data_IF_155357036727
#
_entry.id   IF_155357036727
#
_cell.length_a   1.000
_cell.length_b   1.000
_cell.length_c   1.000
_cell.angle_alpha   90.00
_cell.angle_beta   90.00
_cell.angle_gamma   90.00
#
_symmetry.space_group_name_H-M   'P 1'
#
loop_
_entity.id
_entity.type
_entity.pdbx_description
1 polymer ?
#
# COMPACT_ATOMS: atom_id res chain seq x y z
N UNK A 1 15.09 12.96 -62.68
CA UNK A 1 14.73 11.88 -61.48
C UNK A 1 14.93 12.69 -60.63
N UNK A 2 16.15 13.46 -60.13
CA UNK A 2 16.48 13.83 -59.39
C UNK A 2 15.16 14.23 -58.54
N UNK A 3 14.79 15.16 -58.91
CA UNK A 3 13.49 16.32 -58.58
C UNK A 3 12.49 15.59 -58.18
N UNK A 4 12.04 14.51 -58.67
CA UNK A 4 10.94 14.18 -58.22
C UNK A 4 11.03 13.09 -57.31
N UNK A 5 12.73 12.51 -56.85
CA UNK A 5 12.70 11.96 -55.71
C UNK A 5 12.42 13.03 -54.67
N UNK A 6 13.17 14.30 -55.04
CA UNK A 6 13.00 15.24 -53.79
C UNK A 6 11.78 15.59 -53.69
N UNK A 7 11.22 16.09 -54.20
CA UNK A 7 9.50 16.32 -53.87
C UNK A 7 8.58 15.09 -53.33
N UNK A 8 9.11 13.84 -53.75
CA UNK A 8 8.41 12.53 -53.19
C UNK A 8 8.87 12.44 -51.43
N UNK A 9 10.22 12.64 -51.23
CA UNK A 9 10.89 12.64 -50.50
C UNK A 9 10.61 13.54 -48.84
N UNK A 10 10.02 14.88 -49.38
CA UNK A 10 9.38 16.54 -49.32
C UNK A 10 7.75 15.98 -48.88
N UNK A 11 7.51 15.07 -49.67
CA UNK A 11 5.90 14.81 -49.48
C UNK A 11 6.06 13.38 -48.48
N UNK A 12 7.04 12.84 -48.00
CA UNK A 12 6.59 11.61 -47.07
C UNK A 12 7.28 12.35 -45.68
N UNK A 13 8.18 13.56 -45.92
CA UNK A 13 8.50 14.04 -44.44
C UNK A 13 7.02 15.22 -44.02
N UNK A 14 6.46 15.73 -44.64
CA UNK A 14 5.08 16.37 -44.50
C UNK A 14 4.23 15.30 -43.88
N UNK A 15 4.01 14.00 -44.46
CA UNK A 15 3.48 13.46 -44.16
C UNK A 15 3.23 12.96 -42.58
N UNK A 16 4.79 12.26 -42.18
CA UNK A 16 5.41 12.07 -40.89
C UNK A 16 5.31 12.76 -39.94
N UNK A 17 5.36 14.42 -40.27
CA UNK A 17 5.28 15.58 -39.95
C UNK A 17 3.82 15.86 -39.07
N UNK A 18 3.02 15.77 -40.15
CA UNK A 18 1.27 16.19 -39.76
C UNK A 18 0.61 14.90 -39.18
N UNK A 19 1.07 13.76 -39.29
CA UNK A 19 0.72 12.29 -38.48
C UNK A 19 0.84 12.38 -36.79
N UNK A 20 2.09 13.42 -36.59
CA UNK A 20 2.45 12.89 -35.20
C UNK A 20 1.88 14.03 -34.20
N UNK A 21 0.72 14.92 -34.56
CA UNK A 21 -0.06 15.84 -34.07
C UNK A 21 -1.91 15.22 -34.04
N UNK A 22 -2.14 14.16 -34.35
CA UNK A 22 -3.39 13.47 -34.46
C UNK A 22 -4.10 12.87 -32.96
N UNK A 23 -2.86 12.27 -32.23
CA UNK A 23 -3.08 11.94 -30.76
C UNK A 23 -3.46 12.70 -29.76
N UNK A 24 -4.19 13.88 -29.65
CA UNK A 24 -4.83 14.18 -28.57
C UNK A 24 -5.94 14.41 -28.39
N UNK A 25 -5.58 12.86 -27.46
CA UNK A 25 -6.93 12.63 -26.61
C UNK A 25 -7.49 13.56 -25.93
N UNK A 26 -9.04 13.30 -26.35
CA UNK A 26 -10.10 14.55 -26.11
C UNK A 26 -10.17 14.36 -24.49
N UNK A 27 -9.93 15.88 -24.10
CA UNK A 27 -10.20 15.57 -22.59
C UNK A 27 -11.45 15.70 -21.79
N UNK A 28 -11.85 14.41 -21.58
CA UNK A 28 -13.30 14.43 -21.03
C UNK A 28 -13.21 15.17 -19.81
N UNK A 29 -14.50 16.01 -19.46
CA UNK A 29 -14.79 16.91 -18.38
C UNK A 29 -16.17 16.49 -18.44
N UNK A 30 -16.51 17.12 -17.35
CA UNK A 30 -18.25 17.54 -16.74
C UNK A 30 -19.26 16.15 -17.16
N UNK A 31 -18.70 15.21 -16.93
CA UNK A 31 -19.26 14.02 -16.70
C UNK A 31 -20.03 13.87 -15.66
N UNK A 32 -21.47 13.17 -15.81
CA UNK A 32 -22.05 12.51 -14.91
C UNK A 32 -20.92 11.73 -13.97
N UNK A 33 -21.83 11.75 -12.22
CA UNK A 33 -21.07 11.11 -11.80
C UNK A 33 -20.70 9.44 -11.54
N UNK A 34 -22.39 8.95 -12.28
CA UNK A 34 -22.41 7.53 -12.65
C UNK A 34 -21.52 7.48 -13.91
N UNK A 35 -21.30 7.79 -14.87
CA UNK A 35 -20.20 7.82 -15.98
C UNK A 35 -18.61 7.86 -15.10
N UNK A 36 -18.13 8.67 -14.42
CA UNK A 36 -16.52 8.34 -13.75
C UNK A 36 -16.60 7.30 -13.16
N UNK A 37 -17.64 6.57 -11.86
CA UNK A 37 -17.59 5.57 -11.38
C UNK A 37 -17.76 4.34 -12.34
N UNK A 38 -18.44 4.23 -13.69
CA UNK A 38 -18.17 3.08 -14.43
C UNK A 38 -16.92 2.74 -14.87
N UNK A 39 -16.35 4.28 -15.18
CA UNK A 39 -15.19 4.24 -15.95
C UNK A 39 -14.27 3.88 -15.34
N UNK A 40 -14.21 3.83 -13.91
CA UNK A 40 -13.00 3.39 -12.99
C UNK A 40 -13.12 2.37 -13.31
N UNK A 41 -14.42 1.80 -13.00
CA UNK A 41 -14.74 0.19 -12.60
C UNK A 41 -13.97 -0.30 -13.62
N UNK A 42 -14.05 -0.19 -15.06
CA UNK A 42 -14.04 -0.48 -16.30
C UNK A 42 -12.48 -0.53 -16.08
N UNK A 43 -11.44 0.77 -15.96
CA UNK A 43 -10.25 0.55 -15.31
C UNK A 43 -9.64 -0.30 -14.58
N UNK A 44 -10.01 -0.76 -13.61
CA UNK A 44 -9.79 -1.39 -12.78
C UNK A 44 -9.83 -2.57 -12.95
N UNK A 45 -11.19 -3.14 -13.69
CA UNK A 45 -11.02 -4.59 -14.10
C UNK A 45 -10.16 -4.78 -15.73
N UNK A 46 -9.72 -3.86 -15.67
CA UNK A 46 -8.26 -3.87 -17.29
C UNK A 46 -6.75 -4.22 -15.94
N UNK A 47 -7.12 -3.71 -15.31
CA UNK A 47 -6.03 -3.68 -14.60
C UNK A 47 -4.37 -2.34 -14.51
N UNK A 48 -5.92 -1.13 -15.12
CA UNK A 48 -5.06 0.37 -15.36
C UNK A 48 -5.01 1.18 -14.20
N UNK A 49 -4.52 0.71 -12.96
CA UNK A 49 -4.88 1.42 -11.37
C UNK A 49 -4.24 2.95 -12.18
N UNK A 50 -3.10 3.51 -13.03
CA UNK A 50 -2.99 4.64 -13.10
C UNK A 50 -4.36 5.37 -13.59
N UNK A 51 -4.82 5.33 -14.53
CA UNK A 51 -6.27 5.57 -15.25
C UNK A 51 -7.48 5.79 -14.35
N UNK A 52 -7.42 4.55 -13.05
CA UNK A 52 -8.47 4.31 -12.69
C UNK A 52 -8.29 5.54 -11.50
N UNK A 53 -7.07 5.88 -11.04
CA UNK A 53 -6.71 7.10 -10.20
C UNK A 53 -6.75 8.45 -10.56
N UNK A 54 -6.64 8.13 -11.75
CA UNK A 54 -6.91 10.02 -12.85
C UNK A 54 -8.72 10.04 -12.71
N UNK A 55 -9.37 9.02 -12.90
CA UNK A 55 -10.74 8.80 -13.20
C UNK A 55 -11.37 8.97 -11.81
N UNK A 56 -10.79 8.20 -10.85
CA UNK A 56 -11.53 8.61 -9.46
C UNK A 56 -11.22 10.11 -8.95
N UNK A 57 -10.14 10.78 -9.53
CA UNK A 57 -9.91 12.08 -9.30
C UNK A 57 -10.28 13.11 -9.89
N UNK A 58 -11.30 12.87 -10.65
CA UNK A 58 -12.03 13.19 -11.69
C UNK A 58 -13.38 12.84 -11.07
N UNK A 59 -14.30 12.20 -10.39
CA UNK A 59 -14.96 11.83 -9.77
C UNK A 59 -14.81 12.37 -8.83
N UNK A 60 -13.92 12.57 -7.89
CA UNK A 60 -14.12 13.16 -6.48
C UNK A 60 -14.03 15.04 -6.57
N UNK A 61 -13.30 15.57 -7.77
CA UNK A 61 -13.71 16.58 -8.03
C UNK A 61 -14.66 17.25 -8.56
N UNK A 62 -15.34 16.71 -9.00
CA UNK A 62 -16.64 17.13 -10.19
C UNK A 62 -17.81 16.82 -9.61
N UNK A 63 -17.40 16.06 -8.83
CA UNK A 63 -18.87 15.46 -7.54
C UNK A 63 -18.47 14.77 -6.22
N UNK A 64 -18.23 16.25 -5.42
CA UNK A 64 -17.62 15.53 -4.28
C UNK A 64 -18.60 14.88 -3.00
N UNK A 65 -19.79 15.23 -3.63
CA UNK A 65 -21.04 14.94 -2.63
C UNK A 65 -21.59 13.33 -3.30
N UNK A 66 -21.19 13.07 -4.13
CA UNK A 66 -21.44 11.83 -5.13
C UNK A 66 -21.88 10.62 -4.00
N UNK A 67 -23.03 9.81 -3.95
CA UNK A 67 -23.31 8.92 -3.45
C UNK A 67 -22.21 7.39 -3.77
N UNK A 68 -21.56 7.67 -4.53
CA UNK A 68 -20.24 6.64 -5.23
C UNK A 68 -19.23 6.40 -4.48
N UNK A 69 -19.15 8.09 -4.20
CA UNK A 69 -17.44 7.91 -3.75
C UNK A 69 -16.71 7.05 -2.19
N UNK A 70 -18.25 6.71 -1.51
CA UNK A 70 -17.43 5.53 -0.53
C UNK A 70 -17.09 4.25 -1.31
N UNK A 71 -17.73 4.18 -2.11
CA UNK A 71 -17.55 2.81 -2.78
C UNK A 71 -16.39 2.96 -3.17
N UNK A 72 -16.33 4.01 -4.66
CA UNK A 72 -15.25 3.94 -5.11
C UNK A 72 -13.98 4.38 -4.22
N UNK A 73 -13.40 4.92 -3.23
CA UNK A 73 -12.42 4.92 -2.61
C UNK A 73 -12.44 3.41 -2.05
N UNK A 74 -13.29 2.76 -1.48
CA UNK A 74 -12.72 1.26 -1.03
C UNK A 74 -12.80 0.53 -2.28
N UNK A 75 -13.08 0.44 -3.73
CA UNK A 75 -12.57 0.07 -4.42
C UNK A 75 -11.28 -0.10 -4.64
N UNK A 76 -11.11 1.42 -5.23
CA UNK A 76 -9.72 1.51 -4.97
C UNK A 76 -8.64 1.17 -4.61
N UNK A 77 -9.32 1.36 -3.68
CA UNK A 77 -7.71 0.90 -2.34
C UNK A 77 -7.64 -0.51 -2.40
N UNK A 78 -8.93 -1.29 -2.49
CA UNK A 78 -8.53 -2.78 -2.47
C UNK A 78 -7.92 -3.16 -3.44
N UNK A 79 -8.39 -2.76 -4.77
CA UNK A 79 -7.48 -2.64 -6.13
C UNK A 79 -5.85 -2.63 -5.97
N UNK A 80 -5.36 -1.62 -5.33
CA UNK A 80 -4.07 -1.39 -4.81
C UNK A 80 -3.81 -2.57 -4.09
N UNK A 81 -4.04 -2.88 -3.28
CA UNK A 81 -3.97 -3.75 -2.21
C UNK A 81 -3.32 -5.26 -3.03
N UNK A 82 -4.57 -5.47 -3.97
CA UNK A 82 -4.53 -6.75 -4.73
C UNK A 82 -3.09 -6.82 -6.17
N UNK A 83 -2.94 -5.73 -6.62
CA UNK A 83 -1.47 -5.11 -7.32
C UNK A 83 -0.61 -4.87 -5.80
N UNK A 84 -0.29 -5.18 -4.48
CA UNK A 84 0.75 -5.41 -3.99
C UNK A 84 1.19 -3.78 -3.53
N UNK A 85 0.38 -2.53 -4.12
CA UNK A 85 0.52 -1.34 -3.87
C UNK A 85 0.00 -1.23 -2.62
N UNK A 86 0.60 -1.04 -1.57
CA UNK A 86 0.02 -1.45 -0.39
C UNK A 86 0.11 0.08 0.80
N UNK A 87 1.04 0.74 0.16
CA UNK A 87 1.29 2.12 0.56
C UNK A 87 -0.07 3.34 0.10
N UNK A 88 -0.44 3.26 -1.15
CA UNK A 88 -2.05 3.68 -1.90
C UNK A 88 -2.66 2.90 -1.64
N UNK A 89 -2.91 1.69 -0.95
CA UNK A 89 -3.94 0.61 -0.73
C UNK A 89 -4.13 1.54 0.61
N UNK A 90 -3.09 1.88 2.10
CA UNK A 90 -3.95 2.18 2.81
C UNK A 90 -4.17 3.63 2.79
N UNK A 91 -3.43 4.63 1.87
CA UNK A 91 -3.71 5.76 1.92
C UNK A 91 -5.50 5.80 1.13
N UNK A 92 -5.63 5.04 0.22
CA UNK A 92 -7.47 5.14 0.34
C UNK A 92 -8.49 4.77 1.30
N UNK A 93 -7.64 3.87 2.44
CA UNK A 93 -8.57 3.47 3.27
C UNK A 93 -8.57 4.49 3.92
N UNK A 94 -6.96 4.99 4.50
CA UNK A 94 -7.29 5.87 5.65
C UNK A 94 -8.39 7.16 4.90
N UNK A 95 -8.07 7.80 3.72
CA UNK A 95 -9.30 8.44 3.18
C UNK A 95 -10.72 7.99 3.35
N UNK A 96 -11.04 6.62 3.20
CA UNK A 96 -12.39 6.37 3.20
C UNK A 96 -12.76 6.25 4.72
N UNK A 97 -11.68 6.07 5.77
CA UNK A 97 -11.83 6.27 7.07
C UNK A 97 -12.40 7.42 7.95
N UNK A 98 -11.57 8.59 7.08
CA UNK A 98 -11.87 10.00 7.51
C UNK A 98 -13.32 10.74 6.71
N UNK A 99 -13.87 10.06 5.92
CA UNK A 99 -14.78 10.64 5.43
C UNK A 99 -16.38 10.25 5.41
N UNK A 100 -15.92 8.72 5.42
CA UNK A 100 -17.57 7.59 5.35
C UNK A 100 -17.62 6.48 6.41
N UNK A 101 -16.31 6.46 7.45
CA UNK A 101 -16.87 5.69 8.50
C UNK A 101 -17.59 5.98 9.44
N UNK A 102 -18.57 6.57 8.77
CA UNK A 102 -19.85 6.05 9.61
C UNK A 102 -20.78 4.67 9.63
N UNK A 103 -20.55 4.48 11.17
CA UNK A 103 -21.22 2.63 11.76
C UNK A 103 -21.04 1.73 10.98
N UNK A 104 -19.43 1.85 10.82
CA UNK A 104 -18.11 0.58 10.82
C UNK A 104 -18.49 -0.07 11.78
N UNK A 105 -19.91 -1.03 12.40
CA UNK A 105 -19.40 -1.67 13.80
C UNK A 105 -18.77 -2.67 13.69
N UNK A 106 -18.02 -3.41 12.43
CA UNK A 106 -17.26 -4.52 12.23
C UNK A 106 -15.46 -4.20 12.33
N UNK A 107 -15.28 -2.58 11.93
CA UNK A 107 -14.17 -2.30 11.79
C UNK A 107 -13.36 -2.68 10.35
N UNK A 108 -14.20 -3.40 9.39
CA UNK A 108 -13.70 -3.78 8.15
C UNK A 108 -12.60 -2.37 8.07
N UNK A 109 -13.11 -1.54 7.57
CA UNK A 109 -11.62 -0.70 6.78
C UNK A 109 -10.72 -0.28 7.55
N UNK A 110 -10.73 -0.62 8.90
CA UNK A 110 -9.46 -0.61 9.78
C UNK A 110 -8.59 -1.70 9.63
N UNK A 111 -9.45 -2.89 9.73
CA UNK A 111 -8.61 -4.70 9.49
C UNK A 111 -8.15 -4.25 8.15
N UNK A 112 -8.40 -3.51 7.09
CA UNK A 112 -7.93 -3.55 5.92
C UNK A 112 -6.74 -2.70 5.90
N UNK A 113 -6.99 -1.45 6.17
CA UNK A 113 -5.95 -0.42 6.57
C UNK A 113 -4.47 -1.27 7.30
N UNK A 114 -4.63 -2.53 8.39
CA UNK A 114 -4.26 -2.58 9.42
C UNK A 114 -3.16 -4.08 8.45
N UNK A 115 -3.73 -4.84 7.28
CA UNK A 115 -3.86 -5.55 6.38
C UNK A 115 -2.43 -5.20 6.05
N UNK A 116 -3.12 -4.13 4.67
CA UNK A 116 -2.61 -2.97 4.26
C UNK A 116 -0.57 -2.90 4.33
N UNK A 117 -1.17 -2.15 5.24
CA UNK A 117 0.47 -2.05 6.51
C UNK A 117 1.19 -3.01 6.48
N UNK A 118 0.59 -4.65 6.95
CA UNK A 118 1.46 -5.47 7.23
C UNK A 118 1.76 -6.35 6.07
N UNK A 119 1.25 -6.14 4.80
CA UNK A 119 1.69 -6.44 3.69
C UNK A 119 2.80 -5.57 3.53
N UNK A 120 2.65 -4.26 3.13
CA UNK A 120 4.12 -3.42 3.43
C UNK A 120 5.39 -3.63 3.57
N UNK A 121 5.44 -4.72 4.88
CA UNK A 121 6.74 -5.07 5.12
C UNK A 121 7.73 -5.65 4.41
N UNK A 122 8.75 -4.73 3.74
CA UNK A 122 9.51 -5.50 2.59
C UNK A 122 11.12 -5.81 3.32
N UNK A 123 10.87 -5.19 4.44
CA UNK A 123 12.67 -5.83 5.10
C UNK A 123 12.03 -6.12 6.49
N UNK A 124 12.48 -6.85 7.57
CA UNK A 124 12.29 -6.98 8.56
C UNK A 124 12.70 -6.48 9.17
N UNK A 125 13.76 -5.55 9.20
CA UNK A 125 15.08 -5.28 10.16
C UNK A 125 15.12 -3.32 9.94
N UNK A 126 14.57 -2.55 9.19
CA UNK A 126 14.39 -1.30 8.83
C UNK A 126 13.22 -1.00 8.80
N UNK A 127 12.10 -1.80 9.54
CA UNK A 127 10.66 -0.64 8.89
C UNK A 127 10.42 -0.74 10.27
N UNK A 128 11.15 -0.34 11.38
CA UNK A 128 10.95 -0.38 12.95
C UNK A 128 9.74 0.56 13.19
N UNK A 129 8.94 1.76 12.52
CA UNK A 129 8.47 2.68 12.97
C UNK A 129 7.07 2.31 11.82
N UNK A 130 7.32 1.67 10.87
CA UNK A 130 5.68 0.86 10.66
C UNK A 130 5.44 -0.39 11.51
N UNK A 131 6.34 -0.78 11.99
CA UNK A 131 5.99 -1.81 13.15
C UNK A 131 5.24 -1.41 14.19
N UNK A 132 5.48 -0.32 14.75
CA UNK A 132 4.89 0.14 15.70
C UNK A 132 3.83 0.60 15.57
N UNK A 133 3.88 1.56 14.49
CA UNK A 133 2.78 2.10 14.18
C UNK A 133 1.22 1.03 13.77
N UNK A 134 2.12 -0.10 12.94
CA UNK A 134 0.72 -1.14 12.71
C UNK A 134 0.47 -1.66 14.09
N UNK A 135 1.26 -1.82 15.36
CA UNK A 135 0.85 -2.66 16.45
C UNK A 135 0.12 -1.91 17.41
N UNK A 136 -0.11 -0.25 16.80
CA UNK A 136 -0.52 0.73 17.80
C UNK A 136 -1.92 0.67 17.37
N UNK A 137 -2.09 0.74 16.24
CA UNK A 137 -3.57 0.38 15.00
C UNK A 137 -4.27 -0.99 15.56
N UNK A 138 -3.22 -1.88 15.30
CA UNK A 138 -4.38 -3.00 15.76
C UNK A 138 -4.80 -3.17 17.59
N UNK A 139 -3.48 -2.55 18.99
CA UNK A 139 -4.10 -2.46 19.91
C UNK A 139 -5.57 -1.43 19.86
N UNK A 140 -5.53 -0.57 19.17
CA UNK A 140 -7.04 0.88 19.03
C UNK A 140 -8.09 -0.13 18.06
N UNK A 141 -7.67 -1.41 17.37
CA UNK A 141 -8.76 -2.13 16.82
C UNK A 141 -9.08 -2.79 17.69
N UNK A 142 -8.33 -3.71 18.16
CA UNK A 142 -8.97 -4.44 19.52
C UNK A 142 -9.89 -4.02 20.75
N UNK A 143 -9.41 -2.81 21.37
CA UNK A 143 -10.48 -2.08 21.81
C UNK A 143 -11.69 -1.42 21.58
N UNK A 144 -11.60 -0.97 20.03
CA UNK A 144 -12.65 -0.31 19.61
C UNK A 144 -13.89 -1.58 18.75
N UNK A 145 -13.24 -2.62 18.27
CA UNK A 145 -13.74 -3.36 18.23
C UNK A 145 -13.61 -5.11 18.53
N UNK A 146 -14.09 -5.07 19.39
CA UNK A 146 -13.50 -6.36 20.38
C UNK A 146 -14.29 -7.36 20.03
N UNK A 147 -15.85 -7.31 19.08
CA UNK A 147 -16.75 -7.92 18.66
C UNK A 147 -16.62 -8.39 17.26
N UNK A 148 -15.28 -8.04 16.83
CA UNK A 148 -15.22 -7.79 15.03
C UNK A 148 -15.27 -9.08 14.64
N UNK A 149 -15.81 -9.92 13.27
CA UNK A 149 -15.60 -10.76 12.68
C UNK A 149 -14.44 -10.82 12.25
N UNK A 150 -13.51 -9.68 12.07
CA UNK A 150 -11.89 -9.82 11.58
C UNK A 150 -10.95 -9.91 12.58
N UNK A 151 -11.48 -9.77 14.22
CA UNK A 151 -10.83 -10.42 15.23
C UNK A 151 -9.50 -11.05 14.87
N UNK A 152 -9.79 -12.81 14.67
CA UNK A 152 -8.43 -13.44 14.75
C UNK A 152 -7.32 -13.30 13.56
N UNK A 153 -8.30 -12.31 12.51
CA UNK A 153 -7.08 -11.97 11.40
C UNK A 153 -6.03 -10.77 12.27
N UNK A 154 -6.86 -9.85 13.00
CA UNK A 154 -5.92 -9.07 13.11
C UNK A 154 -5.13 -9.46 14.46
N UNK A 155 -5.69 -10.73 15.12
CA UNK A 155 -4.63 -11.53 16.34
C UNK A 155 -3.52 -11.62 15.39
N UNK A 156 -3.79 -12.68 14.65
CA UNK A 156 -2.68 -13.14 13.56
C UNK A 156 -1.44 -12.47 13.10
N UNK A 157 -1.77 -11.36 12.48
CA UNK A 157 -1.27 -10.03 12.31
C UNK A 157 -0.63 -9.70 13.49
N UNK A 158 -1.02 -9.35 14.59
CA UNK A 158 -0.24 -9.22 15.75
C UNK A 158 0.59 -10.34 16.32
N UNK A 159 0.50 -11.22 16.34
CA UNK A 159 1.29 -12.37 16.42
C UNK A 159 2.72 -12.21 15.67
N UNK A 160 2.12 -11.92 14.37
CA UNK A 160 3.65 -11.96 13.59
C UNK A 160 4.43 -10.75 13.53
N UNK A 161 3.52 -9.65 14.20
CA UNK A 161 4.33 -8.54 14.40
C UNK A 161 5.06 -8.61 15.80
N UNK A 162 4.64 -8.83 16.97
CA UNK A 162 5.63 -9.11 17.92
C UNK A 162 6.89 -10.25 17.92
N UNK A 163 6.33 -11.16 17.32
CA UNK A 163 7.82 -11.82 16.80
C UNK A 163 8.60 -11.30 15.47
N UNK A 164 7.87 -10.30 15.11
CA UNK A 164 9.33 -9.76 14.27
C UNK A 164 9.95 -8.32 15.00
N UNK A 165 9.40 -8.18 15.92
CA UNK A 165 9.26 -7.04 16.90
C UNK A 165 10.50 -7.78 18.21
N UNK A 166 10.22 -8.74 18.71
CA UNK A 166 10.95 -9.49 19.47
C UNK A 166 12.63 -9.98 18.76
N UNK A 167 12.46 -10.59 17.15
CA UNK A 167 13.76 -10.81 16.32
C UNK A 167 14.83 -9.56 15.82
N UNK A 168 13.93 -8.45 15.64
CA UNK A 168 14.60 -7.26 15.33
C UNK A 168 15.32 -6.54 16.77
N UNK A 169 14.59 -7.10 18.23
CA UNK A 169 15.67 -6.34 19.35
C UNK A 169 16.62 -7.70 19.53
N UNK A 170 16.21 -8.91 19.67
CA UNK A 170 17.40 -9.56 19.92
C UNK A 170 18.86 -9.35 18.65
N UNK A 171 18.40 -8.79 17.36
CA UNK A 171 19.00 -8.95 16.57
C UNK A 171 19.86 -7.53 16.79
N UNK A 172 19.57 -6.68 17.71
CA UNK A 172 20.07 -5.55 18.13
C UNK A 172 20.85 -5.72 19.37
N UNK A 173 20.32 -6.65 20.14
CA UNK A 173 21.49 -7.26 21.54
C UNK A 173 22.52 -7.70 21.24
N UNK A 174 22.37 -8.92 19.93
CA UNK A 174 23.81 -9.26 19.50
C UNK A 174 24.86 -8.33 18.61
N UNK A 175 24.41 -7.67 17.82
CA UNK A 175 25.02 -6.32 17.75
C UNK A 175 25.75 -5.46 18.74
N UNK A 176 24.96 -5.19 20.01
CA UNK A 176 25.51 -4.61 21.02
C UNK A 176 26.66 -5.77 21.49
N UNK A 177 25.95 -6.81 21.97
CA UNK A 177 27.05 -7.96 21.87
C UNK A 177 28.89 -7.79 21.33
N UNK A 178 28.26 -7.64 19.84
CA UNK A 178 29.60 -7.96 18.81
C UNK A 178 30.55 -6.60 18.68
N UNK A 179 30.14 -5.43 19.49
CA UNK A 179 30.93 -4.27 20.09
C UNK A 179 30.84 -3.82 21.15
N UNK A 180 31.27 -5.05 21.89
CA UNK A 180 31.52 -4.88 23.43
C UNK A 180 30.69 -3.47 24.81
N UNK A 181 29.34 -3.33 24.22
CA UNK A 181 28.77 -3.07 24.86
C UNK A 181 27.22 -3.58 25.99
N UNK A 182 28.01 -4.59 26.73
CA UNK A 182 27.33 -5.82 27.81
C UNK A 182 25.50 -4.84 28.05
N UNK A 183 25.61 -3.61 28.53
CA UNK A 183 24.76 -3.22 29.12
C UNK A 183 23.49 -2.94 28.02
N UNK A 184 23.57 -2.16 26.87
CA UNK A 184 22.67 -2.20 26.09
C UNK A 184 22.35 -3.47 25.45
N UNK A 185 23.44 -4.82 24.96
CA UNK A 185 23.21 -6.12 24.95
C UNK A 185 21.84 -6.10 25.96
N UNK A 186 21.92 -6.53 27.08
CA UNK A 186 20.70 -6.87 27.84
C UNK A 186 19.96 -6.06 27.78
N UNK A 187 19.66 -4.30 27.95
CA UNK A 187 18.75 -3.48 27.67
C UNK A 187 17.35 -4.04 26.57
N UNK A 188 18.06 -4.39 25.21
CA UNK A 188 17.69 -5.22 23.80
C UNK A 188 17.21 -6.41 24.33
N UNK A 189 18.10 -7.33 25.19
CA UNK A 189 17.65 -8.72 25.70
C UNK A 189 16.24 -8.44 25.95
N UNK A 190 16.15 -7.86 27.07
CA UNK A 190 15.03 -7.72 27.68
C UNK A 190 13.65 -7.58 27.31
N UNK A 191 13.94 -6.12 25.86
CA UNK A 191 12.92 -5.63 24.80
C UNK A 191 12.34 -7.01 23.74
N UNK A 192 12.90 -7.70 23.63
CA UNK A 192 13.23 -8.89 22.95
C UNK A 192 11.99 -9.82 23.67
N UNK A 193 12.26 -10.44 24.87
CA UNK A 193 11.76 -11.09 25.70
C UNK A 193 10.22 -10.69 26.28
N UNK A 194 10.17 -9.24 26.46
CA UNK A 194 8.87 -7.95 26.00
C UNK A 194 7.67 -8.10 25.40
N UNK A 195 8.40 -8.16 23.98
CA UNK A 195 8.10 -8.20 23.00
C UNK A 195 7.33 -9.44 22.54
N UNK A 196 7.59 -10.92 22.61
CA UNK A 196 7.71 -12.15 22.64
C UNK A 196 8.33 -13.12 23.94
N UNK A 197 7.91 -14.11 24.85
CA UNK A 197 8.23 -14.57 25.75
C UNK A 197 9.26 -15.60 25.65
N UNK A 198 9.27 -15.95 24.31
CA UNK A 198 10.37 -17.02 24.07
C UNK A 198 10.93 -16.81 22.83
N UNK A 199 11.56 -15.66 22.51
CA UNK A 199 12.30 -15.04 21.31
C UNK A 199 13.24 -16.10 20.88
N UNK A 200 13.29 -16.97 21.35
CA UNK A 200 14.17 -18.19 20.48
C UNK A 200 13.40 -19.42 19.74
N UNK A 201 11.83 -19.10 19.80
CA UNK A 201 11.05 -20.34 19.91
C UNK A 201 10.77 -19.34 17.96
N UNK A 202 11.03 -18.56 17.92
CA UNK A 202 10.70 -17.22 16.63
C UNK A 202 11.65 -17.81 15.49
N UNK A 203 11.61 -18.66 14.43
CA UNK A 203 12.20 -18.87 13.22
C UNK A 203 13.07 -18.13 12.83
N UNK A 204 14.10 -18.00 12.29
CA UNK A 204 14.73 -16.89 11.68
C UNK A 204 14.49 -16.54 10.14
N UNK A 205 14.11 -15.73 9.62
CA UNK A 205 13.90 -15.84 8.27
C UNK A 205 14.70 -15.81 7.36
N UNK A 206 14.52 -17.11 6.35
CA UNK A 206 15.52 -17.38 5.62
C UNK A 206 15.70 -16.30 4.78
N UNK A 207 16.87 -15.87 4.31
CA UNK A 207 17.87 -14.65 3.64
C UNK A 207 18.98 -15.36 2.41
N UNK A 208 18.39 -15.03 1.25
CA UNK A 208 19.15 -15.63 0.19
C UNK A 208 20.89 -15.36 0.53
N UNK A 209 22.10 -15.82 0.40
CA UNK A 209 23.47 -15.44 0.77
C UNK A 209 23.43 -14.17 -0.18
N UNK A 210 22.97 -13.98 -1.13
CA UNK A 210 23.21 -12.45 -1.49
C UNK A 210 22.78 -11.21 -0.68
N UNK A 211 21.53 -11.75 -0.35
CA UNK A 211 21.03 -10.21 0.84
C UNK A 211 21.91 -10.47 1.91
N UNK A 212 22.15 -11.38 2.66
CA UNK A 212 22.63 -12.22 4.07
C UNK A 212 24.13 -11.35 4.40
N UNK A 213 24.95 -10.45 3.58
CA UNK A 213 25.94 -9.85 4.29
C UNK A 213 25.82 -8.51 4.53
N UNK A 214 24.41 -7.92 3.88
CA UNK A 214 23.39 -6.59 4.22
C UNK A 214 22.42 -6.57 5.21
N UNK A 215 22.60 -7.43 5.71
CA UNK A 215 21.27 -8.24 7.39
C UNK A 215 22.08 -8.44 8.18
#
# INVERSE_FOLDING_TARGET
>A
MLQKFKNLLFLVIAIVLLGGCASKQEEEYNKPDVYWYNKMLKEISLYQLDKADATFTSLESEHRQSQFLPSATMLIGIAHMDEEEYVLANYYFDEYIKRFEKNDADGRVRYLKIKAKFLAFKQQFREQRLLDETLDEVKKYKTDFPKSSYKYLVDNIESRLLMAKSSLSLEIANLYKRVDKPLASEVYSDRAKKSWEKPDEVKKVDVSWYRAIFE
#
